data_IF_512789916406
#
_entry.id   IF_512789916406
#
_cell.length_a   1.000
_cell.length_b   1.000
_cell.length_c   1.000
_cell.angle_alpha   90.00
_cell.angle_beta   90.00
_cell.angle_gamma   90.00
#
_symmetry.space_group_name_H-M   'P 1'
#
loop_
_entity.id
_entity.type
_entity.pdbx_description
1 polymer ?
#
# COMPACT_ATOMS: atom_id res chain seq x y z
N UNK A 1 -5.97 3.35 34.89
CA UNK A 1 -5.46 4.41 34.24
C UNK A 1 -6.04 4.09 32.88
N UNK A 2 -7.09 4.52 32.34
CA UNK A 2 -7.57 4.31 31.03
C UNK A 2 -7.27 5.90 30.05
N UNK A 3 -5.88 5.32 29.60
CA UNK A 3 -5.31 6.53 28.10
C UNK A 3 -6.97 6.75 27.24
N UNK A 4 -7.08 7.56 27.30
CA UNK A 4 -7.95 8.40 26.60
C UNK A 4 -6.99 9.02 25.74
N UNK A 5 -6.55 7.88 24.61
CA UNK A 5 -6.22 8.36 23.10
C UNK A 5 -6.98 9.36 22.76
N UNK A 6 -6.98 10.47 21.76
CA UNK A 6 -7.96 10.96 20.75
C UNK A 6 -8.37 9.81 19.85
N UNK A 7 -9.50 9.37 19.95
CA UNK A 7 -10.37 8.48 18.84
C UNK A 7 -10.02 9.35 17.54
N UNK A 8 -9.10 8.65 16.11
CA UNK A 8 -8.90 8.97 15.27
C UNK A 8 -10.28 8.36 14.27
N UNK A 9 -10.98 9.91 14.63
CA UNK A 9 -12.36 9.88 14.08
C UNK A 9 -12.33 10.16 12.39
N UNK A 10 -12.73 8.77 11.47
CA UNK A 10 -12.52 8.54 9.62
C UNK A 10 -13.84 9.37 9.52
N UNK A 11 -14.14 10.69 9.74
CA UNK A 11 -15.18 11.30 8.91
C UNK A 11 -15.73 11.05 7.44
N UNK A 12 -14.85 10.12 6.57
CA UNK A 12 -14.38 10.03 5.58
C UNK A 12 -13.70 9.46 4.83
N UNK A 13 -14.52 8.17 3.49
CA UNK A 13 -13.72 7.28 3.45
C UNK A 13 -12.35 7.72 2.39
N UNK A 14 -11.96 8.98 2.24
CA UNK A 14 -11.31 9.76 1.24
C UNK A 14 -9.93 10.37 2.62
N UNK A 15 -10.05 10.28 3.80
CA UNK A 15 -9.18 10.03 4.70
C UNK A 15 -8.47 8.67 5.52
N UNK A 16 -9.18 7.43 4.95
CA UNK A 16 -8.31 6.02 4.99
C UNK A 16 -7.81 6.29 3.71
N UNK A 17 -8.07 6.49 2.40
CA UNK A 17 -6.73 6.40 1.33
C UNK A 17 -6.02 7.34 1.59
N UNK A 18 -6.25 8.76 2.25
CA UNK A 18 -5.11 9.30 2.72
C UNK A 18 -4.24 9.02 3.53
N UNK A 19 -4.75 8.47 4.45
CA UNK A 19 -3.67 8.06 5.84
C UNK A 19 -2.90 6.77 5.01
N UNK A 20 -3.40 5.48 4.46
CA UNK A 20 -2.88 4.80 3.65
C UNK A 20 -1.49 5.16 2.72
N UNK A 21 -1.84 6.14 2.04
CA UNK A 21 -1.40 6.64 1.27
C UNK A 21 0.27 7.38 1.62
N UNK A 22 -0.14 7.74 3.01
CA UNK A 22 1.17 8.82 4.10
C UNK A 22 1.74 7.97 4.42
N UNK A 23 1.37 6.21 5.09
CA UNK A 23 1.84 5.70 6.09
C UNK A 23 2.85 4.75 4.58
N UNK A 24 2.55 4.54 3.89
CA UNK A 24 3.20 4.17 2.52
C UNK A 24 4.44 4.80 2.17
N UNK A 25 3.94 6.00 1.66
CA UNK A 25 5.50 6.98 1.76
C UNK A 25 6.18 7.51 3.15
N UNK A 26 6.01 7.53 4.05
CA UNK A 26 6.79 7.45 5.20
C UNK A 26 7.49 6.68 5.56
N UNK A 27 7.45 5.02 5.38
CA UNK A 27 7.76 4.03 5.20
C UNK A 27 8.79 4.37 3.86
N UNK A 28 8.78 4.24 2.90
CA UNK A 28 9.33 4.71 1.85
C UNK A 28 10.58 5.56 1.90
N UNK A 29 10.30 6.65 2.73
CA UNK A 29 11.39 7.47 2.86
C UNK A 29 11.87 7.43 4.31
N UNK A 30 12.23 6.01 4.85
CA UNK A 30 12.54 5.50 6.04
C UNK A 30 12.13 6.52 7.44
N UNK A 31 10.94 6.67 7.33
CA UNK A 31 10.40 7.25 8.45
C UNK A 31 9.53 6.10 8.80
N UNK A 32 10.21 5.03 9.32
CA UNK A 32 9.99 3.57 10.00
C UNK A 32 9.15 3.89 11.86
N UNK A 33 9.80 4.83 12.32
CA UNK A 33 9.41 5.56 13.57
C UNK A 33 8.31 5.86 13.70
N UNK A 34 7.08 6.33 13.00
CA UNK A 34 6.45 7.29 12.86
C UNK A 34 5.09 5.78 11.98
N UNK A 35 5.30 5.19 10.80
CA UNK A 35 5.18 4.47 10.11
C UNK A 35 4.26 3.27 11.16
N UNK A 36 5.26 2.63 11.66
CA UNK A 36 5.01 1.75 12.53
C UNK A 36 3.95 1.84 13.56
N UNK A 37 4.19 2.59 14.53
CA UNK A 37 3.19 3.13 15.60
C UNK A 37 1.65 3.41 15.06
N UNK A 38 2.09 3.98 13.66
CA UNK A 38 0.14 4.34 13.39
C UNK A 38 0.17 2.85 12.59
N UNK A 39 0.19 1.75 11.80
CA UNK A 39 0.06 0.77 11.90
C UNK A 39 -0.60 0.09 12.52
N UNK A 40 0.20 -0.34 14.04
CA UNK A 40 -0.05 -0.75 14.82
C UNK A 40 -1.31 -0.31 15.49
N UNK A 41 -1.77 1.29 15.47
CA UNK A 41 -2.87 1.29 15.79
C UNK A 41 -3.98 1.17 14.95
N UNK A 42 -3.59 0.82 13.87
CA UNK A 42 -4.63 0.26 12.91
C UNK A 42 -5.06 -1.14 12.88
N UNK A 43 -3.98 -2.06 13.20
CA UNK A 43 -4.17 -3.35 13.51
C UNK A 43 -4.92 -3.57 14.59
N UNK A 44 -5.05 -2.51 15.76
CA UNK A 44 -5.87 -2.73 17.05
C UNK A 44 -7.27 -2.09 16.61
N UNK A 45 -7.74 -2.00 15.26
CA UNK A 45 -9.57 -1.78 15.12
C UNK A 45 -10.25 -2.76 14.64
N UNK A 46 -10.86 -2.99 15.75
CA UNK A 46 -12.54 -4.27 15.61
C UNK A 46 -12.64 -4.79 14.31
N UNK A 47 -13.27 -5.89 14.29
CA UNK A 47 -13.31 -6.12 12.86
C UNK A 47 -12.94 -6.12 11.41
N UNK A 48 -11.46 -5.94 11.72
CA UNK A 48 -10.53 -5.92 10.65
C UNK A 48 -10.93 -7.11 9.63
N UNK A 49 -11.96 -7.69 9.65
CA UNK A 49 -12.10 -9.30 8.98
C UNK A 49 -13.31 -8.87 7.83
N UNK A 50 -14.32 -7.81 8.25
CA UNK A 50 -15.11 -7.64 7.42
C UNK A 50 -14.81 -6.56 5.88
N UNK A 51 -15.09 -7.28 4.83
CA UNK A 51 -14.86 -6.43 3.58
C UNK A 51 -14.54 -4.80 3.70
N UNK A 52 -15.52 -4.21 4.36
CA UNK A 52 -15.40 -2.71 4.33
C UNK A 52 -14.11 -2.44 5.37
N UNK A 53 -13.05 -2.90 5.85
CA UNK A 53 -11.57 -2.54 6.34
C UNK A 53 -11.13 -3.05 5.28
N UNK A 54 -11.05 -3.34 3.56
CA UNK A 54 -9.98 -3.54 3.22
C UNK A 54 -8.43 -2.61 3.22
N UNK A 55 -9.31 -1.17 3.17
CA UNK A 55 -8.20 -0.48 2.95
C UNK A 55 -6.95 -0.04 4.65
N UNK A 56 -7.60 -0.72 5.17
CA UNK A 56 -7.12 -0.42 7.09
C UNK A 56 -6.16 -1.47 6.92
N UNK A 57 -6.32 -3.25 6.53
CA UNK A 57 -5.67 -4.05 6.12
C UNK A 57 -4.42 -3.85 5.40
N UNK A 58 -4.75 -3.25 4.35
CA UNK A 58 -3.43 -2.80 2.93
C UNK A 58 -2.85 -1.97 4.08
N UNK A 59 -3.03 -0.92 4.83
CA UNK A 59 -2.01 -0.30 5.77
C UNK A 59 -1.53 -1.24 6.15
N UNK A 60 -1.69 -2.33 7.35
CA UNK A 60 -1.24 -3.69 8.21
C UNK A 60 -0.30 -4.15 7.40
N UNK A 61 -0.60 -4.73 6.12
CA UNK A 61 -0.31 -5.73 5.69
C UNK A 61 1.05 -4.32 4.65
N UNK A 62 1.08 -3.59 4.53
CA UNK A 62 2.55 -2.82 3.38
C UNK A 62 3.09 -2.68 4.41
N UNK A 63 3.06 -2.79 5.82
CA UNK A 63 3.99 -2.32 6.89
C UNK A 63 4.67 -3.66 7.30
N UNK A 64 3.66 -4.58 7.44
CA UNK A 64 3.80 -6.47 7.56
C UNK A 64 4.99 -6.50 6.42
N UNK A 65 4.97 -6.57 5.18
CA UNK A 65 5.82 -6.72 3.91
C UNK A 65 7.10 -5.90 4.59
N UNK A 66 7.31 -4.89 5.03
CA UNK A 66 8.45 -3.94 5.08
C UNK A 66 9.79 -4.80 5.72
N UNK A 67 8.62 -4.45 7.13
CA UNK A 67 9.24 -5.44 8.19
C UNK A 67 9.83 -7.12 8.27
N UNK A 68 9.15 -7.46 6.81
CA UNK A 68 9.61 -8.71 6.78
C UNK A 68 10.62 -8.87 5.93
N UNK A 69 11.10 -8.27 5.43
CA UNK A 69 12.14 -7.90 4.48
C UNK A 69 13.18 -7.14 4.96
N UNK A 70 12.77 -6.82 6.07
CA UNK A 70 13.86 -6.30 7.13
C UNK A 70 14.11 -7.33 7.84
N UNK A 71 13.77 -8.49 7.83
CA UNK A 71 14.03 -9.53 8.94
C UNK A 71 13.60 -9.23 10.51
N UNK A 72 12.41 -8.37 10.77
CA UNK A 72 11.98 -7.69 11.84
C UNK A 72 11.11 -8.83 12.25
N UNK A 73 11.32 -9.50 12.84
CA UNK A 73 9.51 -10.59 12.73
C UNK A 73 9.10 -10.42 13.79
N UNK A 74 9.79 -9.48 15.15
CA UNK A 74 8.73 -9.30 15.86
C UNK A 74 7.63 -7.86 15.70
N UNK A 75 7.90 -7.69 14.54
CA UNK A 75 7.29 -6.39 14.20
C UNK A 75 6.02 -7.60 13.07
N UNK A 76 6.69 -8.17 12.38
CA UNK A 76 5.70 -8.67 11.43
C UNK A 76 4.61 -9.60 12.40
N UNK A 77 5.04 -10.16 13.49
CA UNK A 77 4.09 -11.37 14.57
C UNK A 77 3.18 -10.26 15.14
N UNK A 78 3.69 -8.64 15.73
CA UNK A 78 3.00 -7.94 16.55
C UNK A 78 1.93 -7.53 15.33
N UNK A 79 2.17 -7.73 14.02
CA UNK A 79 0.94 -6.84 13.05
C UNK A 79 0.07 -8.06 12.73
N UNK A 80 0.47 -9.17 12.72
CA UNK A 80 -0.47 -10.23 12.11
C UNK A 80 -1.43 -10.87 12.84
N UNK A 81 -1.18 -10.74 14.30
CA UNK A 81 -2.27 -11.04 15.51
C UNK A 81 -3.78 -10.98 14.91
N UNK A 82 -4.03 -9.22 14.51
CA UNK A 82 -5.03 -8.81 13.66
C UNK A 82 -5.64 -8.73 12.66
N UNK A 83 -4.52 -8.82 11.08
CA UNK A 83 -4.73 -8.49 10.29
C UNK A 83 -5.04 -9.16 8.73
N UNK A 84 -5.05 -10.45 9.97
CA UNK A 84 -5.63 -12.02 8.65
C UNK A 84 -7.00 -12.44 9.41
N UNK A 85 -7.78 -12.26 8.63
CA UNK A 85 -9.43 -13.45 8.79
C UNK A 85 -9.18 -14.28 8.01
N UNK A 86 -9.32 -15.88 8.37
CA UNK A 86 -9.38 -17.05 7.65
C UNK A 86 -10.70 -17.06 6.85
N UNK A 87 -11.60 -16.52 7.20
CA UNK A 87 -12.92 -16.36 5.94
C UNK A 87 -12.77 -14.61 4.95
N UNK A 88 -11.82 -14.16 4.89
CA UNK A 88 -11.77 -13.12 4.06
C UNK A 88 -10.64 -13.79 2.84
N UNK A 89 -10.64 -13.74 1.53
CA UNK A 89 -10.03 -13.93 0.84
C UNK A 89 -10.07 -12.60 -0.37
N UNK A 90 -9.15 -12.14 -0.57
CA UNK A 90 -8.89 -10.72 -1.47
C UNK A 90 -9.15 -11.22 -2.71
N UNK A 91 -10.92 -10.46 -3.80
CA UNK A 91 -11.27 -11.58 -4.91
C UNK A 91 -10.36 -10.86 -6.05
N UNK A 92 -8.94 -10.06 -5.64
CA UNK A 92 -8.52 -9.55 -6.79
C UNK A 92 -7.50 -10.70 -6.80
N UNK A 93 -7.04 -11.19 -6.29
CA UNK A 93 -5.88 -12.23 -6.28
C UNK A 93 -5.66 -13.00 -7.32
N UNK A 94 -6.63 -13.24 -8.00
CA UNK A 94 -6.55 -14.33 -9.24
C UNK A 94 -6.91 -13.87 -10.49
N UNK A 95 -6.98 -12.23 -10.37
CA UNK A 95 -7.08 -11.77 -11.39
C UNK A 95 -6.08 -10.31 -11.94
N UNK A 96 -5.47 -11.19 -13.34
CA UNK A 96 -4.26 -10.31 -13.13
C UNK A 96 -5.01 -8.80 -14.06
N UNK A 97 -4.89 -7.87 -13.63
CA UNK A 97 -5.48 -6.09 -14.51
C UNK A 97 -6.82 -5.89 -13.65
N UNK A 98 -7.33 -6.22 -12.81
CA UNK A 98 -8.38 -5.53 -11.71
C UNK A 98 -8.29 -6.13 -10.27
N UNK A 99 -7.81 -4.80 -9.60
CA UNK A 99 -7.74 -3.24 -9.57
C UNK A 99 -6.23 -2.49 -9.87
N UNK A 100 -5.49 -3.69 -10.38
CA UNK A 100 -3.89 -2.85 -10.92
C UNK A 100 -3.71 -1.37 -11.52
N UNK A 101 -3.64 -0.46 -11.72
CA UNK A 101 -3.45 0.87 -12.19
C UNK A 101 -1.88 0.83 -13.73
N UNK A 102 -1.11 -0.45 -13.39
CA UNK A 102 -0.02 -0.19 -13.92
C UNK A 102 0.66 0.65 -14.53
N UNK A 103 1.34 1.66 -13.45
CA UNK A 103 1.35 3.06 -13.86
C UNK A 103 2.81 2.76 -14.68
N UNK A 104 3.43 2.10 -14.70
CA UNK A 104 5.34 1.77 -15.46
C UNK A 104 4.54 1.12 -16.94
N UNK A 105 3.25 0.41 -17.17
CA UNK A 105 3.48 -0.12 -18.35
C UNK A 105 2.35 0.57 -19.36
N UNK A 106 1.29 1.19 -18.45
CA UNK A 106 0.56 1.83 -19.37
C UNK A 106 0.59 3.43 -19.99
N UNK A 107 1.02 3.18 -21.36
CA UNK A 107 1.62 4.42 -22.10
C UNK A 107 0.26 5.70 -21.67
N UNK A 108 -0.95 5.64 -21.69
CA UNK A 108 -1.74 6.80 -21.06
C UNK A 108 -1.37 7.33 -20.02
N UNK A 109 -1.04 6.43 -18.86
CA UNK A 109 -0.66 6.61 -17.71
C UNK A 109 0.62 7.31 -17.55
N UNK A 110 1.72 6.36 -18.15
CA UNK A 110 3.17 6.98 -18.19
C UNK A 110 3.32 8.24 -18.57
N UNK A 111 2.64 8.90 -19.74
CA UNK A 111 2.49 10.29 -20.43
C UNK A 111 1.96 10.67 -19.14
N UNK A 112 0.77 10.75 -18.25
CA UNK A 112 0.20 11.42 -17.40
C UNK A 112 0.76 11.49 -15.72
N UNK A 113 2.12 10.39 -15.65
CA UNK A 113 2.94 10.85 -14.48
C UNK A 113 4.36 11.43 -15.09
N UNK A 114 4.15 11.96 -16.54
CA UNK A 114 5.56 12.49 -16.95
C UNK A 114 7.19 11.39 -17.23
N UNK A 115 6.50 10.34 -17.15
CA UNK A 115 7.71 9.39 -17.44
C UNK A 115 8.34 10.08 -18.90
N UNK A 116 7.06 9.56 -19.31
CA UNK A 116 7.27 9.81 -21.14
C UNK A 116 6.89 10.99 -21.83
N UNK A 117 7.19 12.09 -21.49
CA UNK A 117 6.16 13.15 -21.85
C UNK A 117 6.50 13.50 -23.29
N UNK A 118 4.85 13.62 -23.93
CA UNK A 118 4.96 14.25 -25.34
C UNK A 118 4.29 15.66 -25.49
N UNK A 119 4.69 16.52 -26.14
CA UNK A 119 4.37 17.53 -26.50
C UNK A 119 3.21 17.68 -26.59
N UNK A 120 2.12 18.63 -25.78
CA UNK A 120 1.24 19.00 -25.77
C UNK A 120 0.50 17.76 -24.84
N UNK A 121 1.28 17.24 -24.13
CA UNK A 121 0.05 16.24 -23.41
C UNK A 121 -0.46 16.53 -21.56
N UNK A 122 -1.33 16.56 -20.97
CA UNK A 122 -1.48 17.09 -20.01
C UNK A 122 -0.69 16.06 -19.00
N UNK A 123 0.16 16.94 -18.20
CA UNK A 123 1.05 16.14 -17.01
C UNK A 123 0.50 16.22 -16.01
N UNK A 124 0.12 15.18 -14.83
CA UNK A 124 -0.67 15.45 -13.75
C UNK A 124 -0.16 16.35 -12.35
N UNK A 125 -0.50 16.98 -11.57
CA UNK A 125 0.18 18.02 -10.83
C UNK A 125 1.38 16.67 -9.85
N UNK A 126 2.45 17.01 -9.55
CA UNK A 126 4.01 16.19 -8.60
C UNK A 126 2.29 15.35 -7.65
N UNK A 127 1.88 16.13 -6.42
CA UNK A 127 0.70 15.08 -5.66
C UNK A 127 0.20 14.23 -6.02
N UNK A 128 -0.60 14.39 -7.36
CA UNK A 128 -1.38 13.38 -8.10
C UNK A 128 -0.84 12.06 -8.95
N UNK A 129 0.63 12.59 -8.87
CA UNK A 129 1.62 10.94 -9.95
C UNK A 129 1.87 9.97 -9.07
N UNK A 130 1.69 10.14 -7.53
CA UNK A 130 1.84 8.98 -6.41
C UNK A 130 0.90 8.09 -6.52
N UNK A 131 -0.59 8.45 -6.74
CA UNK A 131 -1.42 7.38 -6.20
C UNK A 131 -1.01 6.19 -7.08
N UNK A 132 -1.45 6.31 -8.43
CA UNK A 132 -1.32 5.42 -8.77
C UNK A 132 -0.28 4.16 -8.38
N UNK A 133 0.96 4.61 -8.08
CA UNK A 133 1.85 3.48 -7.62
C UNK A 133 1.77 3.11 -6.27
N UNK A 134 0.98 3.89 -5.40
CA UNK A 134 0.54 3.56 -4.01
C UNK A 134 -0.36 2.80 -4.05
N UNK A 135 -1.28 2.61 -4.37
CA UNK A 135 -2.61 1.76 -4.96
C UNK A 135 -2.21 0.57 -5.48
N UNK A 136 -1.21 0.05 -6.52
CA UNK A 136 -0.49 -1.44 -6.61
C UNK A 136 0.35 -2.01 -5.88
N UNK A 137 0.79 -1.15 -5.11
CA UNK A 137 1.74 -1.50 -4.19
C UNK A 137 1.40 -2.05 -2.73
N UNK A 138 -0.08 -1.38 -2.27
CA UNK A 138 -0.79 -1.85 -1.29
C UNK A 138 -1.82 -3.40 -1.93
N UNK A 139 -1.60 -3.53 -3.20
CA UNK A 139 -2.58 -4.62 -3.71
C UNK A 139 -1.14 -5.69 -3.62
N UNK A 140 -0.36 -5.48 -3.48
CA UNK A 140 0.56 -6.47 -4.19
C UNK A 140 1.06 -6.82 -2.58
N UNK A 141 0.65 -5.79 -1.87
CA UNK A 141 1.53 -6.31 -0.04
C UNK A 141 0.38 -6.85 0.58
N UNK A 142 -1.35 -7.05 -0.06
CA UNK A 142 -2.39 -7.58 0.59
C UNK A 142 -2.39 -8.92 -0.64
N UNK A 143 -1.73 -9.47 -1.40
CA UNK A 143 -1.17 -10.65 -2.35
C UNK A 143 -0.36 -11.64 -1.70
N UNK A 144 1.08 -10.43 -1.02
CA UNK A 144 2.09 -11.19 -0.43
C UNK A 144 1.41 -11.40 0.79
N UNK A 145 0.63 -11.17 1.83
CA UNK A 145 0.24 -11.24 3.11
C UNK A 145 -0.45 -12.82 3.41
N UNK A 146 -1.53 -13.21 1.72
CA UNK A 146 -2.13 -14.50 1.67
C UNK A 146 -1.17 -15.66 1.18
N UNK A 147 -0.04 -15.07 0.81
CA UNK A 147 0.32 -16.66 0.20
C UNK A 147 0.70 -16.14 -1.24
N UNK A 148 0.73 -14.72 -2.11
CA UNK A 148 0.44 -14.96 -3.18
C UNK A 148 -0.39 -15.90 -3.76
N UNK A 149 -0.41 -15.68 -5.15
CA UNK A 149 -1.23 -16.64 -6.41
C UNK A 149 -0.98 -17.14 -7.28
N UNK A 150 -1.55 -17.68 -8.22
CA UNK A 150 -1.00 -18.63 -9.48
C UNK A 150 -0.60 -17.76 -10.56
N UNK A 151 -1.15 -16.42 -10.74
CA UNK A 151 -0.73 -15.57 -11.75
C UNK A 151 0.24 -14.17 -10.43
N UNK A 152 0.22 -14.44 -9.26
CA UNK A 152 1.40 -13.46 -8.59
C UNK A 152 2.08 -14.67 -7.84
N UNK A 153 3.25 -15.18 -8.22
CA UNK A 153 4.08 -15.57 -7.43
C UNK A 153 5.02 -15.16 -6.64
N UNK A 154 5.60 -15.51 -5.56
CA UNK A 154 5.63 -14.53 -4.40
C UNK A 154 7.30 -13.70 -5.08
N UNK A 155 8.27 -14.86 -5.68
CA UNK A 155 9.12 -14.39 -6.47
C UNK A 155 8.76 -12.91 -7.52
N UNK A 156 7.42 -12.80 -8.45
CA UNK A 156 6.96 -11.65 -9.02
C UNK A 156 6.45 -10.61 -8.55
N UNK A 157 6.20 -11.08 -6.78
CA UNK A 157 5.15 -10.29 -6.52
C UNK A 157 6.43 -8.89 -6.04
N UNK A 158 7.82 -10.03 -5.22
CA UNK A 158 9.16 -8.82 -4.76
C UNK A 158 9.25 -8.35 -6.18
N UNK A 159 9.93 -8.61 -7.28
CA UNK A 159 10.26 -8.15 -8.37
C UNK A 159 9.07 -7.06 -8.42
N UNK A 160 8.34 -6.99 -8.65
CA UNK A 160 7.31 -5.85 -9.12
C UNK A 160 7.17 -4.95 -8.11
N UNK A 161 7.00 -4.79 -6.92
CA UNK A 161 7.30 -4.58 -5.81
C UNK A 161 8.50 -3.03 -6.06
N UNK A 162 9.59 -4.16 -6.36
CA UNK A 162 10.77 -3.46 -6.49
C UNK A 162 10.87 -2.34 -7.37
N UNK A 163 9.97 -2.68 -9.07
CA UNK A 163 10.15 -2.29 -9.49
C UNK A 163 9.26 -0.73 -9.66
N UNK A 164 8.25 -1.17 -8.73
CA UNK A 164 7.31 0.00 -8.83
C UNK A 164 8.00 1.33 -7.36
N UNK A 165 8.79 0.96 -6.71
CA UNK A 165 9.15 1.59 -5.63
C UNK A 165 10.29 2.61 -5.95
N UNK A 166 11.03 1.36 -6.98
CA UNK A 166 11.95 2.72 -8.03
C UNK A 166 11.42 3.50 -9.11
N UNK A 167 10.16 2.76 -9.59
CA UNK A 167 9.62 3.94 -10.11
C UNK A 167 9.08 5.46 -9.43
N UNK A 168 8.47 5.45 -8.23
CA UNK A 168 7.54 5.60 -7.58
C UNK A 168 8.83 6.77 -7.15
N UNK A 169 10.16 6.30 -6.85
CA UNK A 169 11.41 7.31 -6.32
C UNK A 169 11.50 8.28 -7.19
N UNK A 170 11.87 7.93 -8.33
CA UNK A 170 12.26 8.21 -10.11
C UNK A 170 11.00 9.23 -10.49
N UNK A 171 10.36 9.57 -10.04
CA UNK A 171 8.63 10.20 -10.42
C UNK A 171 9.53 11.68 -10.68
N UNK A 172 9.25 12.39 -11.68
CA UNK A 172 9.62 14.07 -11.75
C UNK A 172 9.31 14.66 -11.33
N UNK A 173 9.79 15.43 -10.42
CA UNK A 173 9.53 16.75 -9.62
C UNK A 173 8.90 16.20 -8.76
N UNK A 174 9.42 15.78 -7.88
CA UNK A 174 9.17 14.55 -6.17
C UNK A 174 10.15 15.24 -5.79
N UNK A 175 11.29 15.58 -5.96
CA UNK A 175 12.62 15.98 -5.21
C UNK A 175 12.65 17.22 -4.74
#
# INVERSE_FOLDING_TARGET
>A
MRRNAPAVDFTQSSSMVGLKGDLLLLRLYGHWDRAFPAAQHVASVPWMNWGQFEVLRMIVHDVRWAAAREGDLDSVAKLGEHAFDDDYRPLFMEKEGLPFKRPLDDPKLRRSLGLDPSPGSFILPPPNRITPFLNDLSLLAMIWAYGGSPVWPMDRLEHERARLEAGLLGLPGMS
#
